data_IF_867164346635
#
_entry.id   IF_867164346635
#
_cell.length_a   1.000
_cell.length_b   1.000
_cell.length_c   1.000
_cell.angle_alpha   90.00
_cell.angle_beta   90.00
_cell.angle_gamma   90.00
#
_symmetry.space_group_name_H-M   'P 1'
#
loop_
_entity.id
_entity.type
_entity.pdbx_description
1 polymer ?
#
# COMPACT_ATOMS: atom_id res chain seq x y z
N UNK A 1 20.17 51.14 34.57
CA UNK A 1 18.92 50.30 34.62
C UNK A 1 19.42 48.94 35.17
N UNK A 2 19.32 48.23 36.19
CA UNK A 2 20.01 46.78 36.34
C UNK A 2 19.09 45.96 35.73
N UNK A 3 19.60 44.80 34.50
CA UNK A 3 19.17 43.69 34.37
C UNK A 3 17.75 43.21 34.63
N UNK A 4 17.94 43.16 36.63
CA UNK A 4 16.93 42.45 38.07
C UNK A 4 15.64 43.31 37.29
N UNK A 5 15.87 44.54 37.36
CA UNK A 5 14.78 45.84 37.41
C UNK A 5 13.79 45.65 35.75
N UNK A 6 14.20 45.27 35.05
CA UNK A 6 14.10 45.21 33.69
C UNK A 6 12.76 44.04 33.68
N UNK A 7 13.61 42.51 34.30
CA UNK A 7 13.17 42.01 34.39
C UNK A 7 11.51 41.55 35.65
N UNK A 8 11.88 41.95 36.50
CA UNK A 8 10.88 42.23 37.39
C UNK A 8 9.79 43.50 36.86
N UNK A 9 9.89 43.99 35.99
CA UNK A 9 8.60 45.06 35.37
C UNK A 9 7.96 44.11 34.42
N UNK A 10 8.91 43.32 33.41
CA UNK A 10 8.32 42.18 32.47
C UNK A 10 7.36 41.24 33.48
N UNK A 11 7.74 40.90 34.16
CA UNK A 11 7.29 39.99 35.01
C UNK A 11 5.92 40.22 35.71
N UNK A 12 5.86 41.77 36.06
CA UNK A 12 4.97 42.25 36.71
C UNK A 12 4.00 42.73 34.93
N UNK A 13 4.59 42.97 33.97
CA UNK A 13 3.58 43.37 33.13
C UNK A 13 2.60 42.35 32.30
N UNK A 14 3.13 41.16 32.59
CA UNK A 14 3.25 39.81 31.64
C UNK A 14 2.41 38.62 32.70
N UNK A 15 3.29 38.74 33.31
CA UNK A 15 2.76 37.15 34.24
C UNK A 15 1.75 36.86 34.94
N UNK A 16 1.43 38.82 35.75
CA UNK A 16 0.75 38.76 36.74
C UNK A 16 -0.76 39.55 35.95
N UNK A 17 -0.73 39.66 35.38
CA UNK A 17 -1.98 40.03 34.28
C UNK A 17 -2.98 39.11 35.07
N UNK A 18 -4.36 39.45 34.94
CA UNK A 18 -5.51 38.95 35.73
C UNK A 18 -5.76 37.50 34.75
N UNK A 19 -5.41 37.75 33.23
CA UNK A 19 -5.93 37.05 32.20
C UNK A 19 -4.86 35.54 32.50
N UNK A 20 -3.74 35.95 32.59
CA UNK A 20 -2.32 34.75 32.45
C UNK A 20 -2.59 34.24 34.04
N UNK A 21 -2.93 34.71 34.76
CA UNK A 21 -3.18 33.45 36.41
C UNK A 21 -4.26 33.08 35.74
N UNK A 22 -5.08 33.43 35.30
CA UNK A 22 -6.68 32.47 35.20
C UNK A 22 -6.39 31.63 34.06
N UNK A 23 -5.56 31.61 33.09
CA UNK A 23 -5.33 30.50 32.13
C UNK A 23 -4.27 29.94 32.47
N UNK A 24 -3.47 29.60 33.67
CA UNK A 24 -2.52 28.85 33.98
C UNK A 24 -3.28 28.13 35.17
N UNK A 25 -4.10 28.57 35.85
CA UNK A 25 -5.28 28.08 36.77
C UNK A 25 -6.03 26.90 36.09
N UNK A 26 -6.61 27.45 34.98
CA UNK A 26 -7.42 26.58 33.92
C UNK A 26 -6.59 25.23 33.87
N UNK A 27 -5.33 25.56 33.08
CA UNK A 27 -4.28 24.66 32.70
C UNK A 27 -3.60 23.84 33.68
N UNK A 28 -3.54 24.09 35.07
CA UNK A 28 -2.99 23.28 35.83
C UNK A 28 -4.57 22.67 36.43
N UNK A 29 -5.85 22.91 36.55
CA UNK A 29 -6.85 22.24 36.84
C UNK A 29 -7.67 20.90 35.57
N UNK A 30 -7.22 21.50 34.67
CA UNK A 30 -7.09 20.41 33.45
C UNK A 30 -6.24 19.38 33.20
N UNK A 31 -4.69 20.03 34.02
CA UNK A 31 -3.94 18.56 34.10
C UNK A 31 -3.99 17.70 35.47
N UNK A 32 -4.54 18.42 36.47
CA UNK A 32 -4.71 17.32 37.58
C UNK A 32 -6.36 16.62 36.68
N UNK A 33 -7.08 17.18 36.61
CA UNK A 33 -8.63 16.15 35.81
C UNK A 33 -8.06 15.24 35.49
N UNK A 34 -7.02 15.38 34.33
CA UNK A 34 -6.57 14.24 33.41
C UNK A 34 -5.15 13.77 34.19
N UNK A 35 -4.74 14.07 35.17
CA UNK A 35 -3.84 13.13 36.09
C UNK A 35 -4.25 12.50 36.64
N UNK A 36 -5.54 13.05 37.66
CA UNK A 36 -5.74 12.73 38.90
C UNK A 36 -7.17 11.39 38.68
N UNK A 37 -8.33 12.01 37.41
CA UNK A 37 -9.25 10.59 37.15
C UNK A 37 -8.46 9.42 37.07
N UNK A 38 -8.92 9.03 37.53
CA UNK A 38 -8.17 6.95 37.38
C UNK A 38 -9.12 6.12 36.27
N UNK A 39 -9.80 6.69 35.64
CA UNK A 39 -11.14 6.19 34.64
C UNK A 39 -9.94 6.83 33.42
N UNK A 40 -9.14 8.11 33.44
CA UNK A 40 -8.32 7.74 31.64
C UNK A 40 -7.36 6.99 32.29
N UNK A 41 -6.50 6.53 33.47
CA UNK A 41 -5.53 6.07 33.29
C UNK A 41 -6.31 4.45 33.43
N UNK A 42 -6.86 3.67 33.23
CA UNK A 42 -7.41 2.81 33.68
C UNK A 42 -7.79 2.62 31.89
N UNK A 43 -8.46 3.11 31.21
CA UNK A 43 -8.79 3.62 29.74
C UNK A 43 -7.28 3.65 29.04
N UNK A 44 -6.37 4.25 29.34
CA UNK A 44 -4.87 4.50 28.85
C UNK A 44 -4.18 2.96 28.82
N UNK A 45 -4.43 3.09 29.85
CA UNK A 45 -3.71 1.55 30.66
C UNK A 45 -4.59 0.56 29.94
N UNK A 46 -5.57 0.46 29.47
CA UNK A 46 -6.52 -0.81 28.84
C UNK A 46 -5.99 -0.91 27.39
N UNK A 47 -6.13 0.31 26.62
CA UNK A 47 -5.94 0.88 25.35
C UNK A 47 -4.31 0.04 25.06
N UNK A 48 -3.31 0.60 25.91
CA UNK A 48 -1.86 -0.47 26.52
C UNK A 48 -1.81 -1.36 26.42
N UNK A 49 -2.54 -2.31 26.77
CA UNK A 49 -2.54 -3.76 27.87
C UNK A 49 -3.02 -4.64 26.23
N UNK A 50 -4.08 -3.44 25.37
CA UNK A 50 -4.51 -4.13 24.01
C UNK A 50 -3.66 -4.27 23.07
N UNK A 51 -2.77 -3.12 22.69
CA UNK A 51 -2.04 -3.08 21.51
C UNK A 51 -0.69 -4.28 21.74
N UNK A 52 -0.43 -4.00 23.50
CA UNK A 52 0.63 -5.30 23.94
C UNK A 52 0.42 -7.02 23.51
N UNK A 53 -1.01 -7.03 23.71
CA UNK A 53 -1.76 -8.16 23.24
C UNK A 53 -1.97 -8.53 21.78
N UNK A 54 -2.04 -7.36 20.66
CA UNK A 54 -2.18 -7.61 19.65
C UNK A 54 -0.60 -7.65 19.14
N UNK A 55 0.53 -7.14 19.45
CA UNK A 55 1.89 -7.26 19.27
C UNK A 55 2.16 -8.25 19.70
N UNK A 56 2.10 -9.23 20.71
CA UNK A 56 2.47 -10.28 21.55
C UNK A 56 1.98 -11.44 20.19
N UNK A 57 0.45 -11.29 19.55
CA UNK A 57 -0.12 -12.32 18.77
C UNK A 57 0.63 -12.11 17.16
N UNK A 58 0.88 -11.15 17.42
CA UNK A 58 1.36 -10.95 15.30
C UNK A 58 2.92 -11.58 15.54
N UNK A 59 3.78 -11.50 17.44
CA UNK A 59 5.25 -11.98 17.46
C UNK A 59 4.82 -13.40 17.12
N UNK A 60 3.74 -14.07 17.70
CA UNK A 60 3.94 -15.46 17.75
C UNK A 60 3.34 -16.30 16.50
N UNK A 61 2.08 -15.18 15.69
CA UNK A 61 2.14 -15.90 14.51
C UNK A 61 3.70 -15.45 13.76
N UNK A 62 4.64 -14.51 13.72
CA UNK A 62 5.44 -14.42 12.86
C UNK A 62 6.98 -15.24 13.30
N UNK A 63 6.52 -15.94 14.49
CA UNK A 63 7.55 -17.18 14.88
C UNK A 63 7.76 -18.71 14.52
N UNK A 64 6.20 -18.71 13.70
CA UNK A 64 5.98 -20.27 13.08
C UNK A 64 6.16 -20.25 11.70
N UNK A 65 6.95 -18.88 11.34
CA UNK A 65 7.31 -18.55 10.03
C UNK A 65 8.48 -18.42 9.60
N UNK A 66 9.25 -18.45 10.43
CA UNK A 66 10.67 -18.22 10.56
C UNK A 66 11.61 -19.62 9.88
N UNK A 67 12.23 -19.47 8.81
CA UNK A 67 13.80 -19.94 8.58
C UNK A 67 14.01 -18.16 8.56
N UNK A 68 14.74 -17.53 9.52
CA UNK A 68 15.76 -16.71 9.78
C UNK A 68 15.88 -15.60 8.34
N UNK A 69 15.72 -14.35 9.33
CA UNK A 69 16.04 -12.98 9.21
C UNK A 69 16.17 -12.37 10.62
N UNK A 70 17.72 -11.86 10.42
CA UNK A 70 18.23 -11.04 11.62
C UNK A 70 17.34 -9.91 11.82
N UNK A 71 16.43 -9.38 12.67
CA UNK A 71 15.59 -7.86 12.77
C UNK A 71 16.33 -7.09 13.62
N UNK A 72 17.58 -5.84 13.31
CA UNK A 72 17.84 -5.35 14.04
C UNK A 72 17.88 -3.47 13.29
N UNK A 73 17.66 -3.55 12.46
CA UNK A 73 17.75 -2.36 11.50
C UNK A 73 16.14 -2.27 10.37
N UNK A 74 15.40 -2.77 10.69
CA UNK A 74 14.17 -2.82 10.31
C UNK A 74 12.91 -1.87 10.44
N UNK A 75 13.07 -0.44 11.50
CA UNK A 75 12.55 -0.24 12.17
C UNK A 75 12.51 1.52 11.49
N UNK A 76 12.83 1.96 10.61
CA UNK A 76 13.07 3.20 9.48
C UNK A 76 13.04 2.86 8.26
N UNK A 77 12.97 1.77 7.73
CA UNK A 77 12.74 1.99 6.16
C UNK A 77 11.51 0.62 5.73
N UNK A 78 10.55 1.04 5.33
CA UNK A 78 9.17 0.12 4.43
C UNK A 78 10.22 -0.27 3.04
N UNK A 79 11.20 -0.76 2.98
CA UNK A 79 11.82 -1.44 1.83
C UNK A 79 11.59 -2.62 1.72
N UNK A 80 10.95 -3.18 0.71
CA UNK A 80 10.35 -4.06 0.05
C UNK A 80 11.42 -4.87 -0.89
N UNK A 81 12.14 -5.53 -0.70
CA UNK A 81 13.08 -6.68 -1.54
C UNK A 81 12.09 -7.83 -1.74
N UNK A 82 12.02 -8.52 -3.00
CA UNK A 82 12.41 -9.66 -3.63
C UNK A 82 13.31 -9.90 -4.24
N UNK A 83 13.74 -11.33 -4.21
CA UNK A 83 15.04 -12.30 -5.34
C UNK A 83 14.64 -13.41 -5.63
N UNK A 84 14.11 -13.46 -6.76
CA UNK A 84 13.74 -15.37 -7.08
C UNK A 84 14.11 -15.67 -8.67
N UNK A 85 14.68 -16.93 -8.46
CA UNK A 85 15.27 -17.19 -9.72
C UNK A 85 14.68 -16.28 -10.68
N UNK A 86 15.07 -15.62 -11.58
CA UNK A 86 14.94 -14.79 -13.11
C UNK A 86 13.49 -13.51 -12.58
N UNK A 87 13.40 -12.84 -11.13
CA UNK A 87 13.04 -12.04 -11.18
C UNK A 87 13.51 -11.43 -9.91
N UNK A 88 13.40 -10.29 -9.61
CA UNK A 88 13.47 -8.97 -8.75
C UNK A 88 12.86 -7.89 -8.45
N UNK A 89 12.53 -7.89 -7.46
CA UNK A 89 11.48 -6.41 -7.44
C UNK A 89 11.85 -6.00 -6.04
N UNK A 90 12.34 -4.13 -6.01
CA UNK A 90 12.53 -3.92 -5.46
C UNK A 90 11.72 -2.70 -5.01
N UNK A 91 11.32 -1.68 -4.22
CA UNK A 91 10.26 -0.90 -3.61
C UNK A 91 11.09 -0.04 -2.54
N UNK A 92 10.67 1.28 -2.46
CA UNK A 92 10.86 2.31 -1.09
C UNK A 92 9.91 2.84 -1.03
N UNK A 93 9.45 3.54 0.15
CA UNK A 93 8.82 4.58 0.19
C UNK A 93 8.86 6.12 -0.10
N UNK A 94 10.51 6.21 -0.09
CA UNK A 94 11.34 7.35 -0.33
C UNK A 94 10.95 8.45 0.54
N UNK A 95 10.41 9.86 -0.24
CA UNK A 95 10.08 10.91 0.14
C UNK A 95 8.16 11.62 0.94
N UNK A 96 7.61 10.02 0.52
CA UNK A 96 6.63 10.31 0.89
C UNK A 96 6.17 10.12 2.24
N UNK A 97 5.20 10.23 2.91
CA UNK A 97 5.13 10.12 4.25
C UNK A 97 4.06 8.82 4.20
N UNK A 98 3.93 8.24 3.30
CA UNK A 98 2.83 6.49 3.22
C UNK A 98 3.77 5.55 2.25
N UNK A 99 4.01 5.01 2.16
CA UNK A 99 3.87 4.09 1.14
C UNK A 99 2.87 3.25 0.95
N UNK A 100 2.02 3.39 -0.25
CA UNK A 100 0.90 3.12 -1.45
C UNK A 100 1.30 1.90 -2.28
N UNK A 101 2.61 2.16 -2.60
CA UNK A 101 3.02 0.94 -3.50
C UNK A 101 2.80 0.00 -3.15
N UNK A 102 1.96 -1.54 -3.94
CA UNK A 102 2.21 -2.78 -4.04
C UNK A 102 3.05 -3.84 -5.35
N UNK A 103 3.45 -4.87 -4.87
CA UNK A 103 4.06 -5.67 -6.04
C UNK A 103 3.24 -7.00 -5.53
N UNK A 104 3.35 -7.71 -6.50
CA UNK A 104 3.30 -9.34 -6.87
C UNK A 104 3.97 -9.88 -7.84
N UNK A 105 4.68 -10.87 -6.90
CA UNK A 105 5.73 -11.90 -8.28
C UNK A 105 5.05 -13.33 -7.65
N UNK A 106 4.41 -14.35 -8.94
CA UNK A 106 4.09 -15.83 -8.68
C UNK A 106 5.07 -15.78 -9.47
N UNK A 107 5.92 -16.96 -9.64
CA UNK A 107 6.54 -17.95 -10.50
C UNK A 107 6.64 -19.57 -9.43
N UNK A 108 6.70 -20.29 -10.54
CA UNK A 108 7.07 -21.79 -10.37
C UNK A 108 8.24 -21.97 -10.71
N UNK A 109 9.46 -21.35 -10.31
CA UNK A 109 10.38 -22.23 -10.55
C UNK A 109 10.87 -23.57 -11.14
N UNK A 110 10.22 -24.43 -10.26
CA UNK A 110 10.18 -26.01 -10.45
C UNK A 110 9.40 -26.68 -11.73
N UNK A 111 7.96 -25.94 -11.62
CA UNK A 111 7.15 -26.49 -12.88
C UNK A 111 6.78 -25.29 -13.66
N UNK A 112 7.71 -25.37 -14.87
CA UNK A 112 7.31 -24.18 -16.21
C UNK A 112 5.93 -24.62 -16.54
N UNK A 113 5.47 -25.78 -15.84
CA UNK A 113 3.61 -25.80 -16.77
C UNK A 113 2.92 -24.72 -16.41
N UNK A 114 2.91 -23.62 -15.56
CA UNK A 114 2.35 -22.66 -15.19
C UNK A 114 2.88 -21.23 -15.63
N UNK A 115 2.00 -19.99 -15.89
CA UNK A 115 2.36 -19.03 -16.28
C UNK A 115 2.84 -18.23 -14.86
N UNK A 116 3.61 -17.69 -15.57
CA UNK A 116 4.62 -16.43 -14.49
C UNK A 116 3.86 -14.95 -14.57
N UNK A 117 3.62 -14.41 -13.20
CA UNK A 117 2.64 -13.42 -13.13
C UNK A 117 3.87 -12.70 -12.31
N UNK A 118 3.72 -11.52 -12.85
CA UNK A 118 3.90 -9.96 -12.10
C UNK A 118 3.23 -9.03 -12.53
N UNK A 119 2.78 -8.06 -10.95
CA UNK A 119 2.06 -7.21 -10.74
C UNK A 119 2.45 -6.44 -9.83
N UNK A 120 2.57 -4.94 -10.34
CA UNK A 120 2.62 -3.23 -10.48
C UNK A 120 1.84 -2.94 -10.26
N UNK A 121 1.60 -1.75 -8.05
CA UNK A 121 0.33 -1.30 -8.50
C UNK A 121 0.92 0.01 -7.28
N UNK A 122 0.35 1.16 -8.06
CA UNK A 122 0.79 2.44 -7.46
C UNK A 122 -0.45 2.94 -6.79
N UNK A 123 -0.38 2.85 -5.30
CA UNK A 123 -2.10 3.44 -4.48
C UNK A 123 -1.75 4.79 -4.82
N UNK A 124 -3.18 5.42 -4.57
CA UNK A 124 -3.43 6.35 -4.39
C UNK A 124 -5.02 6.71 -3.43
N UNK A 125 -5.15 7.48 -2.06
CA UNK A 125 -6.00 7.82 -1.58
C UNK A 125 -5.89 7.01 -0.16
N UNK A 126 -4.69 6.01 -0.02
CA UNK A 126 -4.77 4.76 0.67
C UNK A 126 -4.08 3.37 -0.05
N UNK A 127 -3.79 2.62 0.79
CA UNK A 127 -3.36 1.22 0.65
C UNK A 127 -4.12 -0.05 0.02
N UNK A 128 -5.37 0.72 0.65
CA UNK A 128 -6.34 -0.71 0.35
C UNK A 128 -6.70 -1.18 -0.54
N UNK A 129 -7.09 -0.31 -1.75
CA UNK A 129 -6.71 -0.99 -3.16
C UNK A 129 -5.86 -1.87 -3.78
N UNK A 130 -4.73 -1.26 -3.05
CA UNK A 130 -3.71 -1.57 -3.70
C UNK A 130 -3.16 -3.03 -2.90
N UNK A 131 -3.35 -3.27 -1.84
CA UNK A 131 -3.42 -4.49 -1.43
C UNK A 131 -4.34 -5.27 -1.54
N UNK A 132 -5.11 -5.11 -2.18
CA UNK A 132 -6.22 -5.93 -2.25
C UNK A 132 -5.92 -6.65 -3.46
N UNK A 133 -5.59 -6.16 -4.52
CA UNK A 133 -5.45 -6.39 -5.67
C UNK A 133 -3.82 -7.19 -5.97
N UNK A 134 -3.26 -6.82 -5.38
CA UNK A 134 -2.06 -7.59 -4.90
C UNK A 134 -2.09 -9.45 -4.52
N UNK A 135 -3.24 -8.79 -3.65
CA UNK A 135 -2.96 -10.47 -2.60
C UNK A 135 -4.32 -11.22 -3.68
N UNK A 136 -5.54 -10.56 -4.47
CA UNK A 136 -6.63 -10.87 -5.48
C UNK A 136 -6.24 -11.62 -6.94
N UNK A 137 -5.52 -10.64 -7.38
CA UNK A 137 -5.64 -10.65 -8.77
C UNK A 137 -4.57 -11.52 -9.35
N UNK A 138 -3.69 -11.83 -8.29
CA UNK A 138 -2.62 -13.21 -8.61
C UNK A 138 -2.94 -14.56 -8.81
N UNK A 139 -3.99 -14.58 -7.66
CA UNK A 139 -4.72 -15.70 -7.49
C UNK A 139 -5.66 -16.30 -8.12
N UNK A 140 -6.74 -15.55 -8.42
CA UNK A 140 -7.66 -15.61 -9.51
C UNK A 140 -6.93 -15.70 -10.96
N UNK A 141 -6.11 -14.85 -10.86
CA UNK A 141 -5.19 -15.37 -12.77
C UNK A 141 -4.63 -16.63 -12.86
N UNK A 142 -4.06 -17.02 -11.43
CA UNK A 142 -3.14 -18.16 -11.51
C UNK A 142 -4.40 -19.63 -11.83
N UNK A 143 -5.41 -19.49 -11.37
CA UNK A 143 -6.78 -20.63 -10.98
C UNK A 143 -7.41 -20.41 -12.47
N UNK A 144 -7.72 -19.39 -12.69
CA UNK A 144 -8.20 -19.39 -14.47
C UNK A 144 -7.42 -19.53 -14.91
N UNK A 145 -6.10 -19.66 -15.44
CA UNK A 145 -5.04 -19.88 -16.31
C UNK A 145 -4.86 -21.52 -15.96
N UNK A 146 -4.54 -21.89 -14.90
CA UNK A 146 -4.27 -23.27 -14.96
C UNK A 146 -5.86 -24.60 -15.16
N UNK A 147 -7.04 -23.74 -15.28
CA UNK A 147 -8.14 -24.39 -15.61
C UNK A 147 -8.20 -24.07 -17.49
N UNK A 148 -7.79 -23.09 -18.10
CA UNK A 148 -7.70 -22.36 -19.67
C UNK A 148 -6.21 -23.58 -19.91
N UNK A 149 -5.36 -23.52 -19.31
CA UNK A 149 -3.87 -24.52 -19.93
C UNK A 149 -4.63 -25.91 -19.88
N UNK A 150 -5.40 -26.48 -19.10
CA UNK A 150 -5.70 -28.19 -19.68
C UNK A 150 -6.99 -28.10 -20.78
N UNK A 151 -7.71 -26.75 -21.11
CA UNK A 151 -8.88 -27.25 -22.13
C UNK A 151 -8.31 -26.32 -23.65
N UNK A 152 -7.11 -25.70 -23.12
CA UNK A 152 -6.88 -24.62 -24.16
C UNK A 152 -6.58 -25.14 -25.99
N UNK A 153 -7.05 -26.36 -25.88
CA UNK A 153 -7.22 -27.00 -27.61
C UNK A 153 -8.49 -26.64 -27.91
N UNK A 154 -9.50 -26.36 -27.07
CA UNK A 154 -10.88 -26.47 -27.39
C UNK A 154 -11.05 -25.28 -27.15
N UNK A 155 -10.36 -24.60 -26.49
CA UNK A 155 -10.79 -22.92 -26.14
C UNK A 155 -10.69 -21.96 -26.78
N UNK A 156 -11.54 -20.99 -26.96
CA UNK A 156 -12.07 -19.92 -27.56
C UNK A 156 -11.64 -18.41 -27.03
N UNK A 157 -10.80 -18.93 -25.64
CA UNK A 157 -10.41 -18.34 -24.81
C UNK A 157 -9.37 -17.27 -25.37
N UNK A 158 -8.60 -16.49 -24.97
CA UNK A 158 -7.20 -16.22 -25.07
C UNK A 158 -6.86 -15.31 -23.59
N UNK A 159 -5.29 -15.52 -23.87
CA UNK A 159 -4.15 -14.91 -22.92
C UNK A 159 -5.39 -13.57 -22.10
N UNK A 160 -5.52 -12.48 -23.06
CA UNK A 160 -5.89 -11.19 -23.02
C UNK A 160 -7.41 -11.09 -22.52
N UNK A 161 -8.00 -12.08 -23.37
CA UNK A 161 -9.52 -11.83 -22.47
C UNK A 161 -9.62 -12.41 -21.48
N UNK A 162 -8.51 -13.16 -20.69
CA UNK A 162 -8.45 -13.64 -19.62
C UNK A 162 -8.24 -12.78 -18.31
N UNK A 163 -6.76 -11.66 -18.84
CA UNK A 163 -6.64 -11.18 -18.38
C UNK A 163 -7.55 -9.72 -18.11
N UNK A 164 -7.84 -9.58 -19.24
CA UNK A 164 -9.25 -7.99 -18.91
C UNK A 164 -10.48 -8.80 -18.30
N UNK A 165 -10.57 -9.71 -18.45
CA UNK A 165 -11.92 -9.96 -17.62
C UNK A 165 -11.50 -10.32 -15.66
N UNK A 166 -10.49 -10.52 -15.67
CA UNK A 166 -10.08 -10.73 -14.30
C UNK A 166 -9.98 -9.78 -13.45
N UNK A 167 -9.24 -8.51 -14.41
CA UNK A 167 -8.84 -7.31 -13.68
C UNK A 167 -10.28 -6.57 -13.39
N UNK A 168 -11.30 -6.44 -14.40
CA UNK A 168 -12.98 -6.17 -14.46
C UNK A 168 -13.12 -7.10 -13.33
N UNK A 169 -13.20 -7.91 -12.98
CA UNK A 169 -13.66 -8.94 -12.06
C UNK A 169 -13.32 -8.29 -10.68
N UNK A 170 -12.10 -8.44 -10.23
CA UNK A 170 -11.34 -7.57 -9.31
C UNK A 170 -11.52 -6.16 -8.80
N UNK A 171 -11.65 -5.60 -9.97
CA UNK A 171 -12.28 -3.42 -9.78
C UNK A 171 -13.49 -3.72 -9.30
N UNK A 172 -14.71 -4.41 -10.02
CA UNK A 172 -15.72 -4.82 -8.92
C UNK A 172 -15.44 -5.09 -7.99
N UNK A 173 -14.75 -5.83 -7.38
CA UNK A 173 -14.51 -7.07 -6.11
C UNK A 173 -14.09 -5.83 -5.09
N UNK A 174 -12.92 -4.61 -5.92
CA UNK A 174 -12.61 -3.29 -4.85
C UNK A 174 -13.73 -2.62 -4.25
N UNK A 175 -14.39 -2.57 -5.80
CA UNK A 175 -15.35 -1.20 -5.42
C UNK A 175 -16.43 -1.71 -4.93
N UNK A 176 -16.94 -2.69 -4.28
CA UNK A 176 -18.17 -3.24 -3.38
C UNK A 176 -17.38 -3.57 -1.68
N UNK A 177 -15.75 -3.74 -1.74
CA UNK A 177 -15.36 -3.75 -0.63
C UNK A 177 -15.09 -2.63 -0.02
N UNK A 178 -14.49 -1.46 -0.78
CA UNK A 178 -14.18 0.02 -0.14
C UNK A 178 -15.39 0.65 -0.25
N UNK A 179 -16.43 0.46 -1.17
CA UNK A 179 -17.49 1.43 -0.58
C UNK A 179 -18.55 0.95 0.61
N UNK A 180 -18.47 -0.26 1.07
CA UNK A 180 -18.43 -0.80 2.59
C UNK A 180 -18.00 0.19 3.52
N UNK A 181 -17.28 0.76 3.46
CA UNK A 181 -16.13 1.19 4.64
C UNK A 181 -16.31 2.95 4.11
N UNK A 182 -16.54 3.65 3.16
CA UNK A 182 -16.27 4.64 2.78
C UNK A 182 -15.04 4.83 2.09
N UNK A 183 -13.98 4.11 1.65
CA UNK A 183 -12.92 4.27 1.57
C UNK A 183 -12.39 4.50 -0.18
N UNK A 184 -12.18 5.76 -0.72
CA UNK A 184 -11.75 6.63 -1.61
C UNK A 184 -10.63 5.99 -2.08
N UNK A 185 -9.64 4.82 -1.92
CA UNK A 185 -8.37 4.24 -2.21
C UNK A 185 -9.10 3.89 -3.26
N UNK A 186 -7.43 4.33 -4.29
CA UNK A 186 -7.65 3.03 -5.66
C UNK A 186 -6.25 3.06 -6.15
N UNK A 187 -6.52 2.76 -7.25
CA UNK A 187 -4.46 1.67 -7.46
C UNK A 187 -4.45 1.83 -8.95
N UNK A 188 -3.39 1.72 -9.81
CA UNK A 188 -2.92 1.41 -10.87
C UNK A 188 -3.08 0.26 -10.67
N UNK A 189 -2.59 -0.61 -11.82
CA UNK A 189 -2.63 -1.82 -12.03
C UNK A 189 -1.90 -2.52 -13.69
N UNK A 190 -0.80 -2.30 -13.16
CA UNK A 190 0.28 -2.67 -14.43
C UNK A 190 0.99 -4.63 -13.90
N UNK A 191 -0.07 -5.61 -14.95
CA UNK A 191 0.39 -6.64 -14.68
C UNK A 191 0.78 -7.54 -16.13
N UNK A 192 1.77 -8.03 -15.95
CA UNK A 192 2.61 -9.08 -16.92
C UNK A 192 2.42 -10.52 -16.49
N UNK A 193 2.05 -11.06 -17.45
CA UNK A 193 2.13 -12.73 -17.71
C UNK A 193 2.52 -13.02 -18.65
N UNK A 194 3.26 -14.09 -18.22
CA UNK A 194 4.62 -14.82 -19.55
C UNK A 194 4.06 -16.29 -19.29
N UNK A 195 3.66 -17.12 -20.16
CA UNK A 195 2.90 -18.36 -20.39
C UNK A 195 4.14 -18.95 -21.94
N UNK A 196 4.95 -19.73 -21.55
CA UNK A 196 6.11 -20.40 -22.30
C UNK A 196 6.73 -19.51 -23.03
N UNK A 197 6.27 -18.72 -24.14
CA UNK A 197 7.03 -18.03 -25.04
C UNK A 197 6.04 -16.55 -25.19
N UNK A 198 5.12 -16.53 -24.20
CA UNK A 198 3.90 -15.72 -24.78
C UNK A 198 3.73 -14.91 -23.46
N UNK A 199 4.02 -13.02 -23.93
CA UNK A 199 4.05 -11.98 -22.94
C UNK A 199 2.88 -11.47 -23.07
N UNK A 200 1.90 -11.12 -22.13
CA UNK A 200 0.42 -10.70 -22.30
C UNK A 200 0.24 -9.72 -20.68
N UNK A 201 0.30 -8.14 -21.60
CA UNK A 201 0.28 -7.14 -20.29
C UNK A 201 -0.64 -6.43 -20.76
N UNK A 202 -1.20 -6.47 -18.66
CA UNK A 202 -2.18 -5.36 -18.81
C UNK A 202 -1.99 -4.02 -18.21
N UNK A 203 -2.38 -3.20 -18.76
CA UNK A 203 -2.15 -2.33 -17.80
C UNK A 203 -3.74 -1.20 -17.78
N UNK A 204 -3.85 0.00 -16.55
CA UNK A 204 -4.53 0.42 -15.84
C UNK A 204 -3.80 1.62 -14.98
N UNK A 205 -3.73 3.10 -15.52
CA UNK A 205 -3.42 3.10 -14.94
C UNK A 205 -1.88 4.02 -15.73
N UNK A 206 -1.22 4.58 -14.90
CA UNK A 206 0.51 5.39 -15.19
C UNK A 206 1.19 4.77 -14.79
N UNK A 207 1.45 3.66 -14.27
CA UNK A 207 2.28 2.81 -14.37
C UNK A 207 2.64 1.93 -15.65
N UNK A 208 4.44 1.54 -15.87
CA UNK A 208 4.85 1.26 -17.51
C UNK A 208 5.58 -0.30 -17.14
N UNK A 209 5.17 -0.64 -18.07
CA UNK A 209 6.14 -1.71 -18.62
C UNK A 209 6.68 -1.40 -19.83
N UNK A 210 8.45 -2.21 -19.55
CA UNK A 210 8.80 -2.06 -20.50
C UNK A 210 9.93 -3.12 -20.74
N UNK A 211 10.02 -3.79 -21.75
CA UNK A 211 10.67 -5.15 -22.48
C UNK A 211 12.31 -4.32 -23.13
N UNK A 212 12.96 -4.82 -22.67
CA UNK A 212 14.70 -5.15 -23.22
C UNK A 212 14.59 -5.85 -24.30
N UNK A 213 14.82 -5.71 -25.83
CA UNK A 213 15.11 -7.21 -26.75
C UNK A 213 16.34 -7.37 -26.30
N UNK A 214 17.13 -8.36 -27.17
CA UNK A 214 18.79 -9.10 -27.35
C UNK A 214 19.49 -8.08 -27.92
N UNK A 215 19.30 -6.93 -28.84
CA UNK A 215 20.18 -6.44 -29.44
C UNK A 215 20.10 -4.71 -28.15
N UNK A 216 19.33 -4.64 -26.95
CA UNK A 216 19.39 -3.88 -26.08
C UNK A 216 18.26 -2.62 -25.82
N UNK A 217 17.39 -2.81 -27.24
CA UNK A 217 16.36 -1.85 -27.37
C UNK A 217 15.13 -1.81 -26.13
N UNK A 218 14.97 -0.35 -25.46
CA UNK A 218 13.71 -0.28 -25.43
C UNK A 218 12.38 -1.04 -25.65
N UNK A 219 11.23 -1.49 -26.00
CA UNK A 219 10.20 -1.83 -26.17
C UNK A 219 9.05 -1.73 -25.38
N UNK A 220 8.47 -0.44 -25.51
CA UNK A 220 7.45 -0.22 -24.67
C UNK A 220 6.36 -1.41 -24.78
N UNK A 221 5.88 -2.18 -23.66
CA UNK A 221 4.92 -3.20 -23.35
C UNK A 221 3.48 -2.27 -22.94
N UNK A 222 3.49 -0.83 -22.50
CA UNK A 222 2.57 -0.74 -22.10
C UNK A 222 2.46 1.10 -22.16
N UNK A 223 1.31 1.74 -22.44
CA UNK A 223 0.91 3.16 -22.45
C UNK A 223 0.33 3.38 -21.93
N UNK A 224 0.74 4.42 -20.78
CA UNK A 224 0.19 5.03 -19.52
C UNK A 224 -1.20 5.67 -19.81
N UNK A 225 -2.61 5.24 -19.25
CA UNK A 225 -3.60 6.33 -18.94
C UNK A 225 -3.64 7.84 -18.78
N UNK A 226 -3.24 8.78 -19.25
CA UNK A 226 -3.61 9.96 -19.26
C UNK A 226 -4.90 10.93 -19.22
N UNK A 227 -5.44 11.49 -18.71
CA UNK A 227 -6.41 12.36 -19.19
C UNK A 227 -6.79 13.41 -19.99
N UNK A 228 -5.25 13.59 -20.72
CA UNK A 228 -5.36 14.81 -21.84
C UNK A 228 -5.12 13.76 -23.25
N UNK A 229 -5.09 12.65 -22.48
CA UNK A 229 -5.24 11.37 -24.28
C UNK A 229 -6.17 11.80 -25.25
N UNK A 230 -5.92 12.01 -26.27
CA UNK A 230 -7.40 12.05 -26.97
C UNK A 230 -8.79 10.89 -26.84
N UNK A 231 -7.49 9.88 -26.86
CA UNK A 231 -9.03 8.31 -26.10
C UNK A 231 -9.75 8.76 -24.92
N UNK A 232 -8.57 9.17 -23.99
CA UNK A 232 -9.65 9.05 -22.89
C UNK A 232 -10.10 10.15 -22.42
N UNK A 233 -9.96 11.37 -22.78
CA UNK A 233 -10.45 12.53 -22.76
C UNK A 233 -11.61 12.57 -23.34
N UNK A 234 -11.98 11.98 -24.92
CA UNK A 234 -13.23 11.67 -25.55
C UNK A 234 -14.14 10.31 -24.35
N UNK A 235 -13.43 9.86 -23.60
CA UNK A 235 -14.01 8.89 -22.81
C UNK A 235 -14.62 9.49 -21.90
N UNK A 236 -14.04 10.35 -21.09
CA UNK A 236 -14.27 11.08 -19.81
C UNK A 236 -14.95 12.18 -19.89
N UNK A 237 -15.30 12.59 -21.15
CA UNK A 237 -16.43 13.86 -21.39
C UNK A 237 -17.51 13.05 -21.89
N UNK A 238 -18.11 11.82 -22.15
CA UNK A 238 -18.68 11.01 -22.58
C UNK A 238 -19.56 10.51 -21.49
N UNK A 239 -18.76 10.42 -20.25
CA UNK A 239 -19.10 9.68 -18.87
C UNK A 239 -20.19 10.62 -18.13
#
# INVERSE_FOLDING_TARGET
MTLLSLLGRIMRYFLLRPETLFLLCLSLALWSYFFHTDEVKTIVKSSRDAVKMVKGKVAEIMQHDRFGLDLSDAEFSKNWELKSPGAAVYAIQGRRDHMEDRFAVLTDPVNRSHPSIFGIFDGHGGEAAAEYVKTRLPEVLKQHLQSYEKEKENSLLSHQSILEQQILNVDKEVLEKLSATYDEAGTTCLVAMLSEKELTVGNVGDSRGVLCDKDGNAIPLSYDHKPYQLKERKRIKKA
#
